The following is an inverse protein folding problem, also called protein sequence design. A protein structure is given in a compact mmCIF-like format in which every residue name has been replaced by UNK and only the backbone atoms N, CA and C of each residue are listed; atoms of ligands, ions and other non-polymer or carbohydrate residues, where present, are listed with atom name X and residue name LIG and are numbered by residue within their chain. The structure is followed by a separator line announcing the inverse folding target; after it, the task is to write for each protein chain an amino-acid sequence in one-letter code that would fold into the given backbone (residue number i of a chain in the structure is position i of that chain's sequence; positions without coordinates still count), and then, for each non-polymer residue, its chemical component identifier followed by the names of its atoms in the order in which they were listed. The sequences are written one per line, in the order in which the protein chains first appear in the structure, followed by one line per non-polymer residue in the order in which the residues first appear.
data_IF_460342172077
#
_entry.id   IF_460342172077
#
_cell.length_a   1.000
_cell.length_b   1.000
_cell.length_c   1.000
_cell.angle_alpha   90.00
_cell.angle_beta   90.00
_cell.angle_gamma   90.00
#
_symmetry.space_group_name_H-M   'P 1'
#
loop_
_entity.id
_entity.type
_entity.pdbx_description
1 polymer ?
#
# COMPACT_ATOMS: atom_id res chain seq x y z
N UNK A 1 7.40 38.54 -21.78
CA UNK A 1 7.95 37.66 -21.47
C UNK A 1 7.05 36.82 -20.60
N UNK A 2 6.01 35.41 -21.74
CA UNK A 2 5.08 34.81 -20.22
C UNK A 2 5.54 34.35 -19.42
N UNK A 3 4.65 34.75 -18.11
CA UNK A 3 4.57 34.24 -16.88
C UNK A 3 5.12 33.14 -16.25
N UNK A 4 6.69 32.79 -16.56
CA UNK A 4 7.45 31.82 -15.69
C UNK A 4 6.36 30.41 -15.40
N UNK A 5 5.15 30.39 -14.43
CA UNK A 5 4.24 29.67 -14.26
C UNK A 5 3.45 29.38 -15.02
N UNK A 6 3.15 29.96 -16.36
CA UNK A 6 2.17 29.29 -17.98
C UNK A 6 2.69 28.22 -18.66
N UNK A 7 4.28 28.17 -18.81
CA UNK A 7 4.55 27.08 -19.00
C UNK A 7 4.68 25.68 -18.37
N UNK A 8 5.22 25.52 -17.44
CA UNK A 8 4.76 24.39 -16.73
C UNK A 8 2.97 24.05 -16.68
N UNK A 9 2.05 25.33 -16.79
CA UNK A 9 0.52 24.62 -16.35
C UNK A 9 0.31 24.78 -18.08
N UNK A 10 0.73 25.46 -19.06
CA UNK A 10 0.64 25.03 -20.68
C UNK A 10 0.82 23.48 -20.90
N UNK A 11 2.26 22.93 -20.38
CA UNK A 11 2.79 21.77 -20.73
C UNK A 11 1.80 20.37 -20.09
N UNK A 12 1.13 20.38 -19.19
CA UNK A 12 -0.15 19.87 -18.15
C UNK A 12 -1.19 19.90 -19.13
N UNK A 13 -1.17 20.72 -19.08
CA UNK A 13 -2.80 21.07 -20.16
C UNK A 13 -2.62 19.92 -21.63
N UNK A 14 -1.34 20.31 -22.25
CA UNK A 14 -1.09 20.01 -23.50
C UNK A 14 -1.14 18.65 -23.28
N UNK A 15 -0.43 17.85 -22.11
CA UNK A 15 0.14 16.36 -22.01
C UNK A 15 -1.43 16.00 -21.56
N UNK A 16 -2.61 16.83 -21.07
CA UNK A 16 -3.74 15.66 -21.03
C UNK A 16 -4.95 16.05 -22.17
N UNK A 17 -4.44 16.95 -22.81
CA UNK A 17 -4.96 16.95 -24.20
C UNK A 17 -4.69 15.45 -25.09
N UNK A 18 -2.99 15.46 -25.20
CA UNK A 18 -2.43 14.78 -25.94
C UNK A 18 -2.37 13.53 -25.92
N UNK A 19 -2.19 13.31 -24.33
CA UNK A 19 -1.93 11.79 -23.94
C UNK A 19 -2.93 10.93 -24.36
N UNK A 20 -3.36 10.18 -24.56
CA UNK A 20 -5.05 9.23 -24.85
C UNK A 20 -4.86 8.61 -23.46
N UNK A 21 -6.15 9.08 -23.31
CA UNK A 21 -6.98 8.39 -21.97
C UNK A 21 -6.58 6.48 -21.42
N UNK A 22 -6.55 6.13 -22.76
CA UNK A 22 -6.29 4.81 -22.60
C UNK A 22 -4.79 4.04 -22.01
N UNK A 23 -4.13 5.08 -22.05
CA UNK A 23 -2.54 5.42 -21.47
C UNK A 23 -2.12 6.16 -20.02
N UNK A 24 -3.81 6.28 -20.09
CA UNK A 24 -3.85 7.25 -18.35
C UNK A 24 -4.52 6.17 -17.37
N UNK A 25 -5.56 5.22 -18.02
CA UNK A 25 -6.39 4.24 -17.80
C UNK A 25 -5.29 3.05 -17.36
N UNK A 26 -5.28 2.74 -15.95
CA UNK A 26 -4.74 1.63 -15.07
C UNK A 26 -2.87 1.19 -15.57
N UNK A 27 -2.13 -0.52 -15.20
CA UNK A 27 -1.00 -0.72 -15.21
C UNK A 27 -0.90 -0.61 -16.62
N UNK A 28 -1.36 -0.32 -17.64
CA UNK A 28 -0.74 -0.22 -19.41
C UNK A 28 -0.17 0.97 -19.38
N UNK A 29 0.03 2.14 -18.88
CA UNK A 29 1.12 3.24 -18.87
C UNK A 29 2.76 2.55 -19.44
N UNK A 30 3.18 2.99 -20.73
CA UNK A 30 4.56 2.61 -20.92
C UNK A 30 5.38 3.39 -19.84
N UNK A 31 6.17 2.50 -19.50
CA UNK A 31 7.22 2.85 -18.37
C UNK A 31 8.13 4.04 -18.76
N UNK A 32 8.58 4.35 -19.82
CA UNK A 32 9.31 5.03 -20.38
C UNK A 32 8.61 6.64 -20.24
N UNK A 33 7.04 6.78 -20.85
CA UNK A 33 6.33 8.16 -20.96
C UNK A 33 6.26 8.17 -19.12
N UNK A 34 6.39 7.44 -18.68
CA UNK A 34 6.07 7.73 -16.93
C UNK A 34 7.10 8.42 -16.28
N UNK A 35 8.38 7.95 -17.02
CA UNK A 35 10.33 8.14 -16.32
C UNK A 35 10.01 9.78 -17.08
N UNK A 36 9.67 9.92 -18.10
CA UNK A 36 10.01 11.10 -18.70
C UNK A 36 8.98 12.33 -18.37
N UNK A 37 7.77 11.93 -17.62
CA UNK A 37 6.89 12.85 -17.15
C UNK A 37 7.44 12.91 -15.48
N UNK A 38 7.76 12.19 -14.98
CA UNK A 38 8.74 11.94 -13.57
C UNK A 38 9.79 12.95 -13.66
N UNK A 39 11.04 13.06 -14.73
CA UNK A 39 11.66 13.70 -14.98
C UNK A 39 11.10 15.36 -15.59
N UNK A 40 10.38 15.27 -16.14
CA UNK A 40 9.69 17.27 -16.29
C UNK A 40 9.36 17.34 -14.94
N UNK A 41 8.70 17.05 -14.57
CA UNK A 41 7.95 17.27 -12.72
C UNK A 41 9.15 17.68 -11.84
N UNK A 42 10.76 16.63 -11.66
CA UNK A 42 11.58 16.86 -11.23
C UNK A 42 12.42 18.74 -11.56
N UNK A 43 12.41 18.94 -12.82
CA UNK A 43 12.88 19.75 -13.22
C UNK A 43 12.17 21.00 -12.43
N UNK A 44 10.92 20.99 -12.94
CA UNK A 44 10.00 22.08 -12.33
C UNK A 44 10.56 22.27 -10.53
N UNK A 45 10.32 21.24 -10.21
CA UNK A 45 10.62 20.86 -8.78
C UNK A 45 12.06 21.49 -8.10
N UNK A 46 13.22 21.24 -9.07
CA UNK A 46 14.46 21.55 -8.72
C UNK A 46 14.63 23.41 -9.07
N UNK A 47 13.83 23.54 -10.36
CA UNK A 47 13.25 25.18 -10.82
C UNK A 47 12.95 25.95 -9.56
N UNK A 48 12.15 25.53 -9.04
CA UNK A 48 10.48 25.96 -7.75
C UNK A 48 12.10 26.33 -6.70
N UNK A 49 12.83 24.63 -6.03
CA UNK A 49 13.29 25.35 -5.27
C UNK A 49 14.59 25.98 -5.03
N UNK A 50 14.82 26.06 -6.33
CA UNK A 50 16.11 27.30 -6.62
C UNK A 50 15.91 28.47 -6.10
N UNK A 51 14.34 28.71 -7.21
CA UNK A 51 13.88 30.42 -7.09
C UNK A 51 13.53 30.24 -5.33
N UNK A 52 13.33 29.34 -4.52
CA UNK A 52 12.82 29.49 -2.98
C UNK A 52 13.88 30.20 -2.82
N UNK A 53 15.23 29.36 -2.72
CA UNK A 53 16.62 29.90 -1.98
C UNK A 53 17.23 31.00 -2.78
N UNK A 54 17.27 31.18 -3.63
CA UNK A 54 17.68 32.40 -3.75
C UNK A 54 16.68 33.92 -4.26
N UNK A 55 15.77 34.19 -4.70
CA UNK A 55 14.78 34.60 -4.47
C UNK A 55 13.98 35.06 -3.52
N UNK A 56 13.62 34.10 -2.36
CA UNK A 56 12.72 34.83 -1.55
C UNK A 56 12.76 34.32 -0.17
N UNK A 57 14.40 34.18 0.22
CA UNK A 57 14.68 33.71 1.67
C UNK A 57 15.44 34.90 1.65
N UNK A 58 15.62 35.40 3.11
CA UNK A 58 16.36 36.06 3.94
C UNK A 58 17.51 35.55 4.05
N UNK A 59 18.65 36.50 3.43
CA UNK A 59 20.00 35.98 3.25
C UNK A 59 20.72 36.32 4.36
N UNK A 60 20.12 38.04 5.01
CA UNK A 60 20.80 38.37 5.78
C UNK A 60 19.95 38.20 7.00
N UNK A 61 20.72 38.62 8.33
CA UNK A 61 19.58 38.09 9.41
C UNK A 61 19.31 36.74 9.99
N UNK A 62 19.85 35.58 9.49
CA UNK A 62 19.13 34.33 9.50
C UNK A 62 18.90 34.01 10.62
N UNK A 63 19.44 34.81 11.92
CA UNK A 63 19.03 34.52 13.51
C UNK A 63 17.43 35.62 14.15
N UNK A 64 17.03 36.02 12.94
CA UNK A 64 15.74 36.83 12.98
C UNK A 64 14.43 35.72 13.18
N UNK A 65 13.22 35.79 14.02
CA UNK A 65 12.40 35.31 14.26
C UNK A 65 11.83 35.06 12.89
N UNK A 66 11.41 36.24 12.00
CA UNK A 66 11.44 36.27 10.39
C UNK A 66 11.85 35.00 9.40
N UNK A 67 13.33 35.43 9.75
CA UNK A 67 14.33 34.28 8.85
C UNK A 67 13.81 32.61 9.92
N UNK A 68 13.91 32.49 10.01
CA UNK A 68 13.86 30.89 11.02
C UNK A 68 12.64 30.64 10.71
N UNK A 69 11.37 31.56 10.83
CA UNK A 69 10.25 31.23 10.17
C UNK A 69 10.10 30.52 8.93
N UNK A 70 10.67 31.49 7.59
CA UNK A 70 10.55 31.38 6.43
C UNK A 70 11.52 29.82 5.59
N UNK A 71 12.72 29.72 6.56
CA UNK A 71 13.80 28.75 6.49
C UNK A 71 12.75 27.53 7.18
N UNK A 72 11.93 27.48 8.14
CA UNK A 72 11.23 26.61 8.69
C UNK A 72 10.31 25.96 7.88
N UNK A 73 9.42 26.96 7.07
CA UNK A 73 8.72 26.34 5.66
C UNK A 73 9.54 25.46 4.83
N UNK A 74 10.63 26.23 4.46
CA UNK A 74 10.80 25.57 3.52
C UNK A 74 11.94 24.37 4.05
N UNK A 75 11.80 24.10 4.82
CA UNK A 75 12.50 22.97 5.54
C UNK A 75 11.44 21.73 5.60
N UNK A 76 10.43 22.53 5.36
CA UNK A 76 8.68 21.62 4.67
C UNK A 76 8.38 21.34 4.05
N UNK A 77 8.72 21.86 2.76
CA UNK A 77 8.72 22.36 1.68
C UNK A 77 9.48 21.11 1.34
N UNK A 78 11.11 21.31 1.43
CA UNK A 78 12.36 19.98 1.04
C UNK A 78 11.77 18.49 1.45
N UNK A 79 11.01 18.37 2.62
CA UNK A 79 10.48 17.31 3.32
C UNK A 79 8.97 16.71 2.46
N UNK A 80 8.63 17.35 1.39
CA UNK A 80 7.53 16.85 0.55
C UNK A 80 7.88 16.65 -0.50
N UNK A 81 8.93 17.22 -0.97
CA UNK A 81 9.33 17.18 -2.23
C UNK A 81 10.43 15.95 -2.25
N UNK A 82 11.07 15.63 -1.06
CA UNK A 82 11.70 14.22 -1.06
C UNK A 82 10.77 12.85 -0.87
N UNK A 83 9.31 13.31 -0.06
CA UNK A 83 8.37 12.03 0.47
C UNK A 83 7.76 11.78 -1.62
N UNK A 84 7.78 12.67 -2.54
CA UNK A 84 7.71 13.24 -3.44
C UNK A 84 8.40 12.18 -4.25
N UNK A 85 9.37 12.82 -4.20
CA UNK A 85 10.87 11.95 -5.05
C UNK A 85 10.79 10.42 -4.39
N UNK A 86 10.53 9.62 -3.39
CA UNK A 86 10.23 8.41 -3.34
C UNK A 86 8.88 8.30 -3.62
N UNK A 87 7.94 8.97 -4.07
CA UNK A 87 6.90 8.19 -4.46
C UNK A 87 6.94 7.93 -5.73
N UNK A 88 7.51 9.25 -6.47
CA UNK A 88 7.76 8.73 -8.15
C UNK A 88 8.98 7.79 -8.13
N UNK A 89 9.85 7.83 -7.31
CA UNK A 89 10.64 6.23 -7.70
C UNK A 89 9.85 4.69 -7.39
N UNK A 90 8.79 4.70 -6.74
CA UNK A 90 8.05 3.80 -6.43
C UNK A 90 7.37 3.52 -7.75
N UNK A 91 7.32 4.61 -8.17
CA UNK A 91 6.23 4.47 -9.61
C UNK A 91 6.54 4.23 -10.69
N UNK A 92 8.07 4.48 -10.85
CA UNK A 92 8.84 4.60 -12.03
C UNK A 92 8.64 3.23 -12.62
N UNK A 93 8.82 2.09 -12.36
CA UNK A 93 9.25 0.36 -12.80
C UNK A 93 7.42 0.17 -12.44
N UNK A 94 6.64 0.03 -13.01
CA UNK A 94 5.79 -0.96 -12.76
C UNK A 94 5.77 -2.19 -13.71
N UNK A 95 5.44 -3.16 -12.72
CA UNK A 95 5.42 -4.56 -13.12
C UNK A 95 3.90 -5.18 -13.65
N UNK A 96 3.84 -5.58 -14.51
CA UNK A 96 2.58 -6.13 -14.84
C UNK A 96 2.71 -7.79 -14.90
N UNK A 97 2.18 -8.60 -13.84
CA UNK A 97 2.47 -10.01 -13.85
C UNK A 97 1.33 -10.93 -14.39
N UNK A 98 0.83 -10.28 -15.29
CA UNK A 98 -0.75 -10.97 -15.82
C UNK A 98 -0.57 -12.07 -16.38
N UNK A 99 0.42 -11.98 -17.67
CA UNK A 99 0.89 -12.65 -18.68
C UNK A 99 1.60 -14.03 -17.51
N UNK A 100 2.75 -13.46 -16.90
CA UNK A 100 2.93 -14.60 -16.01
C UNK A 100 2.06 -15.22 -15.11
N UNK A 101 0.66 -14.97 -14.95
CA UNK A 101 0.52 -15.16 -14.24
C UNK A 101 -0.34 -16.46 -15.36
N UNK A 102 -1.32 -15.68 -16.62
CA UNK A 102 -1.38 -16.29 -17.63
C UNK A 102 -0.85 -17.78 -17.88
N UNK A 103 0.62 -17.63 -18.12
CA UNK A 103 1.49 -18.78 -18.03
C UNK A 103 1.49 -20.31 -17.18
N UNK A 104 1.50 -19.67 -15.79
CA UNK A 104 1.86 -20.28 -14.99
C UNK A 104 0.00 -21.19 -14.49
N UNK A 105 -0.90 -20.57 -14.62
CA UNK A 105 -2.23 -20.78 -14.70
C UNK A 105 -2.14 -22.25 -15.80
N UNK A 106 -1.61 -21.90 -16.86
CA UNK A 106 -1.81 -23.11 -18.25
C UNK A 106 -1.35 -24.00 -17.93
N UNK A 107 0.13 -23.70 -17.31
CA UNK A 107 1.01 -24.86 -16.78
C UNK A 107 0.51 -25.61 -15.42
N UNK A 108 -0.02 -25.41 -14.36
CA UNK A 108 -0.88 -25.66 -13.43
C UNK A 108 -1.93 -26.62 -14.11
N UNK A 109 -2.98 -26.25 -14.88
CA UNK A 109 -4.03 -26.70 -15.78
C UNK A 109 -3.46 -28.01 -16.29
N UNK A 110 -2.83 -27.86 -16.53
CA UNK A 110 -2.04 -29.08 -17.43
C UNK A 110 -1.32 -30.02 -16.78
N UNK A 111 -0.98 -29.70 -15.35
CA UNK A 111 -0.74 -30.91 -14.29
C UNK A 111 -1.56 -31.62 -13.62
N UNK A 112 -1.27 -32.85 -13.05
CA UNK A 112 -2.15 -33.62 -12.47
C UNK A 112 -2.54 -32.71 -11.61
N UNK A 113 -3.79 -33.22 -11.19
CA UNK A 113 -4.29 -33.09 -10.08
C UNK A 113 -3.31 -33.24 -8.58
N UNK A 114 -2.93 -34.82 -8.63
CA UNK A 114 -2.22 -34.89 -7.34
C UNK A 114 -0.76 -34.58 -7.40
N UNK A 115 -0.30 -33.55 -8.63
CA UNK A 115 1.30 -33.22 -8.45
C UNK A 115 1.01 -31.47 -8.46
N UNK A 116 -0.29 -30.99 -8.25
CA UNK A 116 -0.13 -29.47 -7.73
C UNK A 116 0.24 -29.64 -6.36
N UNK A 117 0.47 -28.53 -5.56
CA UNK A 117 1.09 -27.95 -4.61
C UNK A 117 -0.38 -27.95 -3.42
N UNK A 118 -0.17 -28.67 -2.08
CA UNK A 118 -1.02 -28.29 -1.24
C UNK A 118 -1.02 -26.94 -0.58
N UNK A 119 -2.77 -26.45 -0.31
CA UNK A 119 -2.76 -24.93 0.37
C UNK A 119 -3.36 -25.19 1.10
N UNK A 120 -3.25 -24.41 2.21
CA UNK A 120 -4.26 -24.34 3.77
C UNK A 120 -4.78 -22.88 3.64
N UNK A 121 -5.80 -22.65 3.57
CA UNK A 121 -6.37 -21.37 3.30
C UNK A 121 -6.80 -21.08 4.90
N UNK A 122 -6.39 -20.03 5.19
CA UNK A 122 -6.51 -19.60 6.65
C UNK A 122 -7.65 -18.52 6.75
N UNK A 123 -8.64 -18.77 7.19
CA UNK A 123 -9.89 -17.59 7.23
C UNK A 123 -9.91 -16.84 8.58
N UNK A 124 -9.04 -15.89 9.36
CA UNK A 124 -8.94 -15.33 10.53
C UNK A 124 -10.41 -14.31 10.99
N UNK A 125 -10.92 -14.72 11.72
CA UNK A 125 -12.18 -14.13 12.20
C UNK A 125 -11.92 -13.55 13.77
N UNK A 126 -12.81 -12.55 14.50
CA UNK A 126 -12.86 -12.65 15.93
C UNK A 126 -14.53 -12.49 16.29
N UNK A 127 -15.31 -11.63 15.66
CA UNK A 127 -16.41 -11.29 16.10
C UNK A 127 -17.60 -10.55 14.88
N UNK A 128 -17.02 -10.96 13.78
CA UNK A 128 -17.56 -10.79 12.49
C UNK A 128 -18.75 -11.81 12.61
N UNK A 129 -20.02 -11.10 11.80
CA UNK A 129 -21.07 -11.51 11.62
C UNK A 129 -21.62 -12.74 10.94
N UNK A 130 -22.14 -13.61 11.40
CA UNK A 130 -22.69 -14.69 10.57
C UNK A 130 -22.66 -14.50 8.64
N UNK A 131 -23.63 -13.36 8.28
CA UNK A 131 -23.99 -13.43 7.27
C UNK A 131 -22.29 -12.33 6.19
N UNK A 132 -21.27 -12.05 7.12
CA UNK A 132 -19.99 -11.70 6.48
C UNK A 132 -19.01 -12.91 6.02
N UNK A 133 -19.20 -13.60 7.59
CA UNK A 133 -17.84 -14.87 7.41
C UNK A 133 -18.57 -15.75 6.63
N UNK A 134 -19.95 -16.31 6.30
CA UNK A 134 -20.13 -16.99 5.48
C UNK A 134 -20.09 -17.30 4.20
N UNK A 135 -20.49 -15.61 3.55
CA UNK A 135 -19.64 -15.70 2.02
C UNK A 135 -18.31 -15.86 1.95
N UNK A 136 -17.38 -15.34 2.77
CA UNK A 136 -15.81 -16.07 2.77
C UNK A 136 -15.74 -17.45 2.74
N UNK A 137 -16.29 -17.49 3.91
CA UNK A 137 -16.55 -19.48 3.59
C UNK A 137 -16.73 -20.26 2.30
N UNK A 138 -18.14 -19.78 1.76
CA UNK A 138 -18.63 -20.41 0.77
C UNK A 138 -17.53 -19.69 -0.38
N UNK A 139 -16.79 -18.76 -0.66
CA UNK A 139 -16.03 -18.48 -1.46
C UNK A 139 -14.67 -19.08 -1.44
N UNK A 140 -14.43 -19.73 0.04
CA UNK A 140 -13.19 -20.45 0.22
C UNK A 140 -13.53 -21.96 -0.49
N UNK A 141 -15.08 -22.66 -0.32
CA UNK A 141 -15.08 -23.93 -0.92
C UNK A 141 -15.09 -23.93 -2.21
N UNK A 142 -15.72 -22.68 -2.82
CA UNK A 142 -15.60 -22.43 -4.38
C UNK A 142 -14.45 -22.50 -4.96
N UNK A 143 -13.10 -22.41 -4.57
CA UNK A 143 -11.86 -22.35 -4.92
C UNK A 143 -11.53 -23.49 -5.54
N UNK A 144 -11.20 -23.18 -7.17
CA UNK A 144 -11.04 -24.06 -8.07
C UNK A 144 -9.38 -24.84 -7.82
N UNK A 145 -9.65 -25.59 -7.06
CA UNK A 145 -8.13 -26.38 -6.85
C UNK A 145 -8.66 -28.17 -6.23
N UNK A 146 -7.70 -28.98 -6.36
CA UNK A 146 -8.07 -30.13 -6.18
C UNK A 146 -8.51 -30.41 -4.29
N UNK A 147 -9.44 -30.76 -3.97
CA UNK A 147 -10.02 -31.15 -2.96
C UNK A 147 -9.45 -31.67 -1.95
N UNK A 148 -8.20 -32.48 -2.08
CA UNK A 148 -6.88 -33.40 -1.81
C UNK A 148 -5.74 -32.61 -1.44
N UNK A 149 -5.89 -31.18 -2.15
CA UNK A 149 -4.78 -30.32 -2.07
C UNK A 149 -5.28 -29.09 -1.32
N UNK A 150 -6.97 -28.83 -0.77
CA UNK A 150 -7.04 -27.92 -0.45
C UNK A 150 -7.79 -27.68 0.85
N UNK A 151 -7.29 -27.31 1.70
CA UNK A 151 -7.28 -27.49 3.56
C UNK A 151 -7.93 -26.43 4.01
N UNK A 152 -9.24 -25.78 4.19
CA UNK A 152 -9.70 -24.44 4.61
C UNK A 152 -9.79 -24.73 6.24
N UNK A 153 -9.30 -23.89 6.62
CA UNK A 153 -9.24 -23.65 8.50
C UNK A 153 -9.83 -22.15 8.58
N UNK A 154 -11.19 -22.21 9.51
CA UNK A 154 -10.97 -21.09 9.94
C UNK A 154 -10.93 -20.79 11.46
N UNK A 155 -9.97 -19.86 11.89
CA UNK A 155 -9.02 -19.32 13.34
C UNK A 155 -10.22 -18.40 14.02
N UNK A 156 -11.21 -18.76 14.69
CA UNK A 156 -11.66 -18.16 15.46
C UNK A 156 -10.96 -17.46 16.81
N UNK A 157 -10.77 -16.59 17.06
CA UNK A 157 -10.44 -15.91 18.38
C UNK A 157 -11.71 -15.53 19.73
N UNK A 158 -12.83 -15.60 18.64
CA UNK A 158 -14.26 -15.13 19.38
C UNK A 158 -14.68 -16.53 20.48
N UNK A 159 -14.28 -17.86 19.79
CA UNK A 159 -14.32 -19.12 20.42
C UNK A 159 -16.16 -19.59 20.42
N UNK A 160 -16.46 -19.17 19.36
CA UNK A 160 -18.40 -19.14 19.10
C UNK A 160 -18.38 -20.41 18.23
N UNK A 161 -19.53 -21.38 19.64
CA UNK A 161 -20.16 -22.33 19.14
C UNK A 161 -20.93 -22.90 18.24
N UNK A 162 -21.30 -21.71 17.49
CA UNK A 162 -22.40 -21.84 16.32
C UNK A 162 -21.20 -21.90 15.04
N UNK A 163 -20.19 -21.37 15.05
CA UNK A 163 -19.39 -21.04 13.92
C UNK A 163 -18.69 -22.38 14.09
N UNK A 164 -18.29 -22.83 15.01
CA UNK A 164 -17.74 -24.40 15.21
C UNK A 164 -18.98 -25.24 14.33
N UNK A 165 -19.79 -25.87 14.77
CA UNK A 165 -20.99 -26.30 14.35
C UNK A 165 -20.88 -26.17 13.09
N UNK A 166 -21.21 -24.94 12.44
CA UNK A 166 -21.09 -24.39 11.01
C UNK A 166 -19.96 -24.86 9.75
N UNK A 167 -18.74 -24.79 10.64
CA UNK A 167 -17.47 -25.39 10.41
C UNK A 167 -17.69 -26.67 9.78
N UNK A 168 -18.07 -27.56 11.39
CA UNK A 168 -18.14 -29.15 11.33
C UNK A 168 -19.23 -29.45 10.12
N UNK A 169 -20.35 -29.52 9.75
CA UNK A 169 -21.43 -28.96 9.08
C UNK A 169 -21.02 -29.46 7.49
N UNK A 170 -19.85 -28.46 7.72
CA UNK A 170 -18.89 -28.06 6.01
C UNK A 170 -17.88 -28.82 5.37
N UNK A 171 -17.65 -29.41 6.60
CA UNK A 171 -16.12 -30.54 6.83
C UNK A 171 -15.00 -29.32 6.30
N UNK A 172 -15.38 -28.38 6.97
CA UNK A 172 -14.30 -27.44 7.48
C UNK A 172 -13.44 -27.42 8.72
N UNK A 173 -11.79 -27.31 8.95
CA UNK A 173 -11.44 -26.99 10.20
C UNK A 173 -11.21 -25.80 11.15
N UNK A 174 -11.86 -26.25 12.27
CA UNK A 174 -11.98 -25.12 12.95
C UNK A 174 -11.20 -25.10 14.28
N UNK A 175 -10.17 -23.87 14.05
CA UNK A 175 -8.93 -23.81 14.84
C UNK A 175 -9.59 -22.81 15.95
N UNK A 176 -9.37 -22.85 17.19
CA UNK A 176 -9.58 -21.79 18.43
C UNK A 176 -7.82 -22.26 19.05
N UNK A 177 -7.81 -20.76 20.27
CA UNK A 177 -6.78 -20.78 21.25
C UNK A 177 -6.55 -20.06 22.36
N UNK A 178 -6.04 -20.51 23.25
CA UNK A 178 -6.21 -20.29 25.09
C UNK A 178 -5.86 -18.72 24.76
N UNK A 179 -5.02 -18.24 24.51
CA UNK A 179 -5.18 -16.56 24.32
C UNK A 179 -5.08 -15.86 23.38
N UNK A 180 -5.79 -15.23 23.19
CA UNK A 180 -5.86 -14.00 22.03
C UNK A 180 -4.69 -13.07 21.91
N UNK A 181 -3.12 -13.64 22.79
CA UNK A 181 -2.14 -13.13 22.79
C UNK A 181 -1.82 -12.50 21.02
N UNK A 182 -1.10 -11.20 20.69
CA UNK A 182 -0.61 -10.81 19.26
C UNK A 182 -1.92 -10.67 18.18
N UNK A 183 -3.20 -11.26 18.89
CA UNK A 183 -4.38 -10.80 17.65
C UNK A 183 -3.87 -11.94 16.64
N UNK A 184 -4.39 -11.08 15.31
CA UNK A 184 -4.32 -12.20 14.10
C UNK A 184 -3.14 -12.83 13.66
N UNK A 185 -1.85 -12.23 14.15
CA UNK A 185 -0.43 -12.48 13.48
C UNK A 185 -0.52 -14.03 14.56
N UNK A 186 -0.78 -13.66 16.16
CA UNK A 186 -0.66 -14.80 17.15
C UNK A 186 -1.72 -16.05 16.38
N UNK A 187 -3.03 -15.65 16.18
CA UNK A 187 -4.10 -16.91 15.08
C UNK A 187 -3.22 -17.44 14.21
N UNK A 188 -3.25 -16.86 13.16
CA UNK A 188 -2.41 -17.52 12.00
C UNK A 188 -1.39 -18.53 12.76
N UNK A 189 -0.06 -17.68 13.36
CA UNK A 189 0.60 -18.73 14.09
C UNK A 189 0.44 -20.10 14.65
N UNK A 190 -0.79 -19.97 15.35
CA UNK A 190 -1.39 -20.91 16.11
C UNK A 190 -1.60 -22.06 14.55
N UNK A 191 -2.34 -21.42 13.72
CA UNK A 191 -2.72 -22.44 12.67
C UNK A 191 -1.81 -22.78 11.74
N UNK A 192 -0.46 -22.26 11.47
CA UNK A 192 1.08 -22.74 11.17
C UNK A 192 1.55 -23.74 11.61
N UNK A 193 1.52 -24.03 13.09
CA UNK A 193 1.67 -25.10 13.86
C UNK A 193 1.29 -25.93 13.71
N UNK A 194 -0.26 -26.22 13.21
CA UNK A 194 -0.92 -27.08 12.69
C UNK A 194 -1.46 -27.62 11.71
N UNK A 195 -0.84 -27.31 10.59
CA UNK A 195 -1.33 -27.30 9.30
C UNK A 195 0.44 -27.70 8.52
N UNK A 196 0.20 -28.52 7.34
CA UNK A 196 1.40 -29.07 6.88
C UNK A 196 1.66 -28.42 5.53
N UNK A 197 0.42 -27.89 4.69
CA UNK A 197 0.33 -27.46 3.73
C UNK A 197 1.83 -26.91 3.09
N UNK A 198 1.99 -27.13 1.82
CA UNK A 198 3.36 -26.17 1.08
C UNK A 198 2.94 -24.57 1.05
N UNK A 199 1.77 -24.21 0.87
CA UNK A 199 1.85 -22.68 0.78
C UNK A 199 0.19 -22.71 1.54
N UNK A 200 0.28 -21.44 2.17
CA UNK A 200 -1.03 -21.13 2.67
C UNK A 200 -1.60 -19.56 2.11
N UNK A 201 -2.89 -20.01 2.27
CA UNK A 201 -3.50 -18.37 1.72
C UNK A 201 -4.48 -17.80 2.66
N UNK A 202 -4.02 -16.49 3.30
CA UNK A 202 -4.86 -16.16 4.39
C UNK A 202 -5.47 -15.29 3.99
N UNK A 203 -7.10 -14.99 4.64
CA UNK A 203 -8.39 -14.52 4.03
C UNK A 203 -8.40 -14.08 5.29
N UNK A 204 -9.12 -12.18 5.20
CA UNK A 204 -9.97 -11.91 6.39
C UNK A 204 -11.47 -12.21 6.33
N UNK A 205 -12.11 -12.28 7.49
CA UNK A 205 -13.71 -12.82 7.48
C UNK A 205 -14.25 -12.40 6.39
N UNK A 206 -14.00 -10.96 5.94
CA UNK A 206 -14.80 -9.85 5.06
C UNK A 206 -14.22 -10.24 3.55
N UNK A 207 -13.44 -11.11 3.06
CA UNK A 207 -12.92 -11.33 2.00
C UNK A 207 -13.47 -12.52 1.28
N UNK A 208 -14.34 -12.50 -0.09
CA UNK A 208 -15.02 -13.13 -0.56
C UNK A 208 -13.33 -13.91 -1.90
N UNK A 209 -12.92 -14.95 -1.54
CA UNK A 209 -12.09 -15.61 -2.68
C UNK A 209 -12.82 -15.94 -4.30
N UNK A 210 -12.26 -15.50 -5.69
CA UNK A 210 -12.87 -15.92 -6.72
C UNK A 210 -12.48 -17.09 -7.04
N UNK A 211 -13.47 -18.09 -7.72
CA UNK A 211 -12.73 -19.13 -8.02
C UNK A 211 -11.02 -19.73 -8.81
N UNK A 212 -11.01 -18.80 -9.57
CA UNK A 212 -9.99 -18.99 -10.26
C UNK A 212 -8.67 -18.29 -9.53
N UNK A 213 -8.44 -17.96 -7.72
CA UNK A 213 -7.72 -17.39 -7.67
C UNK A 213 -6.46 -18.37 -7.34
N UNK A 214 -6.67 -19.19 -7.16
CA UNK A 214 -5.38 -19.98 -6.59
C UNK A 214 -4.51 -20.37 -8.16
N UNK A 215 -5.26 -20.96 -9.26
CA UNK A 215 -4.59 -20.91 -10.42
C UNK A 215 -3.86 -19.75 -10.97
N UNK A 216 -4.57 -18.46 -10.62
CA UNK A 216 -3.70 -17.16 -11.32
C UNK A 216 -2.42 -16.98 -10.25
N UNK A 217 -2.69 -17.13 -8.98
CA UNK A 217 -1.58 -16.54 -7.83
C UNK A 217 -0.25 -17.67 -7.91
N UNK A 218 -1.05 -18.81 -8.02
CA UNK A 218 0.17 -19.83 -7.90
C UNK A 218 1.06 -19.73 -8.51
N UNK A 219 0.86 -19.58 -10.23
CA UNK A 219 1.73 -19.52 -11.58
C UNK A 219 3.26 -18.38 -10.79
N UNK A 220 3.12 -17.52 -10.05
CA UNK A 220 3.80 -16.99 -9.91
C UNK A 220 5.06 -17.50 -8.87
N UNK A 221 4.56 -18.52 -8.23
CA UNK A 221 5.93 -19.46 -7.53
C UNK A 221 6.57 -20.81 -8.22
N UNK A 222 6.44 -20.14 -9.47
CA UNK A 222 7.69 -20.95 -10.58
C UNK A 222 8.98 -20.21 -10.17
N UNK A 223 9.11 -19.21 -9.69
CA UNK A 223 10.35 -18.43 -8.91
C UNK A 223 10.39 -19.06 -8.19
N UNK A 224 11.79 -19.20 -7.57
CA UNK A 224 11.63 -20.28 -6.15
C UNK A 224 12.13 -18.62 -4.81
N UNK A 225 12.85 -17.68 -5.64
CA UNK A 225 12.89 -16.81 -5.08
C UNK A 225 11.27 -15.76 -4.39
N UNK A 226 10.16 -16.20 -5.15
CA UNK A 226 9.37 -15.61 -4.84
C UNK A 226 8.63 -16.88 -3.44
N UNK A 227 8.49 -15.84 -2.45
CA UNK A 227 7.77 -16.19 -0.77
C UNK A 227 6.44 -15.95 -0.89
N UNK A 228 6.21 -14.68 -1.12
CA UNK A 228 4.66 -14.37 -1.38
C UNK A 228 4.14 -13.48 -2.64
N UNK A 229 2.90 -13.84 -2.48
CA UNK A 229 2.02 -13.40 -3.73
C UNK A 229 0.70 -12.73 -2.98
N UNK A 230 1.07 -11.57 -3.31
CA UNK A 230 -0.11 -10.79 -2.79
C UNK A 230 -0.99 -10.00 -3.77
N UNK A 231 -2.45 -10.14 -3.45
CA UNK A 231 -3.04 -9.37 -4.96
C UNK A 231 -4.17 -8.67 -4.10
N UNK A 232 -4.60 -7.36 -4.67
CA UNK A 232 -5.20 -6.31 -4.46
C UNK A 232 -6.54 -6.30 -3.47
N UNK A 233 -6.73 -5.67 -2.22
CA UNK A 233 -7.68 -5.08 -1.88
C UNK A 233 -9.00 -4.51 -2.60
N UNK A 234 -10.47 -5.22 -3.33
CA UNK A 234 -11.10 -4.76 -3.83
C UNK A 234 -12.55 -4.77 -3.22
N UNK A 235 -13.31 -3.97 -3.50
CA UNK A 235 -14.78 -3.80 -2.45
C UNK A 235 -15.92 -3.55 -3.14
N UNK A 236 -16.88 -4.21 -2.72
CA UNK A 236 -18.00 -4.03 -3.45
C UNK A 236 -18.83 -3.08 -3.15
N UNK A 237 -19.18 -2.35 -1.76
CA UNK A 237 -19.24 -1.47 -0.62
C UNK A 237 -18.55 0.05 -1.41
N UNK A 238 -18.82 0.87 -1.45
CA UNK A 238 -18.74 2.48 -1.36
C UNK A 238 -18.28 2.66 0.01
N UNK A 239 -16.71 3.28 -0.25
CA UNK A 239 -16.13 3.47 0.63
C UNK A 239 -16.53 4.66 1.45
N UNK A 240 -16.72 5.13 3.37
CA UNK A 240 -17.81 6.31 3.32
C UNK A 240 -17.35 7.89 2.67
N UNK A 241 -16.24 7.97 2.01
CA UNK A 241 -15.97 9.57 1.05
C UNK A 241 -16.94 9.16 0.02
N UNK A 242 -16.77 7.96 -1.20
CA UNK A 242 -17.67 7.58 -2.29
C UNK A 242 -19.18 7.96 -1.74
N UNK A 243 -20.15 7.03 -0.25
CA UNK A 243 -21.18 6.92 -0.04
C UNK A 243 -21.27 8.37 0.39
N UNK A 244 -21.15 8.95 1.44
CA UNK A 244 -21.46 10.22 1.86
C UNK A 244 -21.29 11.52 0.98
N UNK A 245 -20.33 11.51 -0.59
CA UNK A 245 -20.22 12.57 -1.66
C UNK A 245 -21.24 11.75 -2.44
N UNK A 246 -22.11 10.75 -2.57
CA UNK A 246 -22.63 10.31 -4.14
C UNK A 246 -21.53 10.16 -5.08
N UNK A 247 -20.52 10.24 -4.80
CA UNK A 247 -19.61 10.09 -5.71
C UNK A 247 -19.16 8.43 -6.29
N UNK A 248 -19.15 7.78 -6.21
CA UNK A 248 -18.88 6.14 -6.09
C UNK A 248 -18.63 6.30 -7.87
N UNK A 249 -19.75 7.07 -8.83
CA UNK A 249 -19.58 7.09 -10.25
C UNK A 249 -18.22 7.25 -10.63
N UNK A 250 -17.79 8.75 -9.97
CA UNK A 250 -16.19 9.29 -10.06
C UNK A 250 -15.32 9.56 -9.59
N UNK A 251 -15.48 9.37 -8.45
CA UNK A 251 -14.23 9.00 -7.74
C UNK A 251 -14.21 7.61 -7.18
N UNK A 252 -12.87 6.58 -7.00
CA UNK A 252 -12.34 5.58 -7.29
C UNK A 252 -12.22 5.76 -5.37
N UNK A 253 -12.46 4.36 -5.49
CA UNK A 253 -12.34 4.31 -3.52
C UNK A 253 -10.68 4.62 -3.19
N UNK A 254 -10.47 4.68 -1.84
CA UNK A 254 -9.71 5.40 -1.67
C UNK A 254 -8.61 4.81 -1.47
N UNK A 255 -8.19 3.28 -1.75
CA UNK A 255 -7.25 2.43 -1.96
C UNK A 255 -6.87 1.94 -3.36
N UNK A 256 -7.52 2.96 -4.50
CA UNK A 256 -6.83 2.57 -5.64
C UNK A 256 -5.88 2.70 -6.00
N UNK A 257 -5.15 3.65 -5.44
CA UNK A 257 -4.12 4.61 -6.02
C UNK A 257 -3.05 3.81 -5.11
N UNK A 258 -2.92 3.22 -4.35
CA UNK A 258 -1.96 2.11 -3.90
C UNK A 258 -2.40 0.85 -4.11
N UNK A 259 -3.21 0.06 -4.21
CA UNK A 259 -2.99 -1.31 -4.87
C UNK A 259 -3.29 -0.99 -6.43
N UNK A 260 -3.52 0.05 -7.36
CA UNK A 260 -3.83 0.18 -8.56
C UNK A 260 -2.15 0.55 -9.18
N UNK A 261 -2.21 1.63 -8.52
CA UNK A 261 -0.44 2.16 -9.04
C UNK A 261 1.18 1.62 -7.71
N UNK A 262 0.51 1.91 -6.97
CA UNK A 262 1.90 2.14 -5.89
C UNK A 262 2.58 0.54 -5.86
N UNK A 263 1.69 -0.23 -5.39
CA UNK A 263 2.31 -1.70 -5.29
C UNK A 263 2.79 -2.43 -6.31
N UNK A 264 1.91 -2.24 -7.70
CA UNK A 264 2.57 -2.35 -9.21
C UNK A 264 4.14 -1.68 -9.18
N UNK A 265 4.78 -0.57 -8.83
CA UNK A 265 5.44 0.00 -9.16
C UNK A 265 6.39 -0.95 -7.77
N UNK A 266 6.05 -0.52 -6.52
CA UNK A 266 6.87 -1.39 -5.70
C UNK A 266 7.34 -2.76 -6.19
N UNK A 267 6.85 -3.93 -6.90
CA UNK A 267 7.04 -5.26 -7.65
C UNK A 267 8.33 -5.06 -8.48
N UNK A 268 8.18 -4.01 -9.42
CA UNK A 268 9.15 -3.71 -10.24
C UNK A 268 10.44 -3.60 -9.58
N UNK A 269 10.83 -2.99 -8.44
CA UNK A 269 11.79 -2.62 -7.40
C UNK A 269 12.07 -4.09 -6.42
N UNK A 270 11.10 -5.18 -6.87
CA UNK A 270 10.87 -6.25 -5.80
C UNK A 270 10.78 -6.27 -4.42
N UNK A 271 9.86 -4.91 -4.14
CA UNK A 271 10.16 -4.00 -3.02
C UNK A 271 8.37 -4.28 -2.48
N UNK A 272 7.74 -5.22 -3.55
CA UNK A 272 5.92 -5.14 -2.95
C UNK A 272 6.02 -6.02 -1.62
N UNK A 273 5.02 -5.63 -0.93
CA UNK A 273 4.78 -6.56 0.40
C UNK A 273 3.22 -7.10 0.73
N UNK A 274 3.83 -8.19 1.51
CA UNK A 274 2.26 -8.63 2.25
C UNK A 274 1.57 -7.24 2.97
N UNK A 275 0.13 -7.39 2.53
CA UNK A 275 -0.54 -6.27 2.71
C UNK A 275 -2.16 -7.44 4.30
N UNK A 276 -1.29 -8.65 4.80
CA UNK A 276 -2.06 -9.05 5.64
C UNK A 276 -3.07 -10.28 5.78
N UNK A 277 -3.93 -10.18 4.50
CA UNK A 277 -5.19 -10.52 3.37
C UNK A 277 -4.61 -10.47 2.05
N UNK A 278 -5.27 -11.34 1.43
CA UNK A 278 -5.52 -12.23 -0.16
C UNK A 278 -4.20 -12.23 -0.58
N UNK A 279 -3.63 -12.89 0.38
CA UNK A 279 -1.96 -12.98 0.21
C UNK A 279 -1.41 -14.79 0.06
N UNK A 280 -1.26 -15.52 -0.37
CA UNK A 280 -0.63 -16.41 -0.31
C UNK A 280 0.63 -16.68 -0.33
N UNK A 281 1.58 -17.40 0.63
CA UNK A 281 2.61 -17.49 1.30
C UNK A 281 3.44 -18.59 0.77
N UNK A 282 4.78 -19.28 0.14
CA UNK A 282 5.39 -20.59 0.86
C UNK A 282 5.98 -20.44 2.01
N UNK A 283 5.57 -21.77 2.60
CA UNK A 283 5.61 -22.31 3.78
C UNK A 283 7.82 -22.86 4.31
N UNK A 284 8.07 -22.74 2.90
CA UNK A 284 9.50 -23.28 2.96
C UNK A 284 10.24 -21.88 3.17
N UNK A 285 9.92 -20.43 2.54
CA UNK A 285 10.19 -19.44 2.68
C UNK A 285 10.53 -18.94 4.16
N UNK A 286 8.79 -19.45 5.03
CA UNK A 286 8.90 -18.96 6.42
C UNK A 286 9.35 -19.73 7.41
N UNK A 287 9.89 -21.33 6.91
CA UNK A 287 11.00 -21.80 7.78
C UNK A 287 11.99 -21.33 8.07
N UNK A 288 12.63 -20.60 7.08
CA UNK A 288 13.88 -19.84 7.00
C UNK A 288 13.63 -18.28 7.94
N UNK A 289 12.73 -18.27 8.69
CA UNK A 289 12.64 -16.89 9.56
C UNK A 289 11.76 -17.38 10.69
N UNK A 290 11.71 -18.95 10.95
CA UNK A 290 11.64 -19.30 12.20
C UNK A 290 10.05 -20.35 12.23
N UNK A 291 9.45 -20.20 11.03
CA UNK A 291 8.06 -20.44 10.70
C UNK A 291 6.95 -19.90 11.65
N UNK A 292 7.17 -18.30 11.53
CA UNK A 292 6.31 -17.23 12.25
C UNK A 292 6.02 -16.25 11.76
N UNK A 293 4.69 -15.86 11.58
CA UNK A 293 5.16 -14.50 11.49
C UNK A 293 5.26 -13.38 12.36
N UNK A 294 6.01 -12.20 11.88
CA UNK A 294 6.51 -11.67 13.18
C UNK A 294 5.33 -10.73 14.55
N UNK A 295 5.52 -10.99 15.78
CA UNK A 295 4.50 -9.95 16.58
C UNK A 295 5.10 -9.11 17.15
N UNK A 296 4.27 -8.60 17.90
CA UNK A 296 4.24 -7.15 18.46
C UNK A 296 4.61 -5.86 18.23
N UNK A 297 3.89 -6.42 16.76
CA UNK A 297 3.51 -4.98 16.14
C UNK A 297 1.93 -4.79 15.23
N UNK A 298 1.30 -3.81 14.68
CA UNK A 298 0.15 -3.59 14.03
C UNK A 298 0.32 -4.42 12.74
N UNK A 299 1.39 -3.93 12.40
CA UNK A 299 1.84 -4.00 10.36
C UNK A 299 2.51 -5.02 10.42
N UNK A 300 2.78 -6.51 11.42
CA UNK A 300 2.88 -7.46 11.28
C UNK A 300 3.65 -8.29 9.79
N UNK A 301 2.45 -7.53 8.81
CA UNK A 301 2.79 -8.01 7.54
C UNK A 301 3.92 -7.32 6.78
N UNK A 302 3.64 -6.18 6.65
CA UNK A 302 4.99 -5.57 6.29
C UNK A 302 6.54 -6.28 7.00
N UNK A 303 6.68 -6.23 8.44
CA UNK A 303 7.96 -6.80 9.09
C UNK A 303 7.92 -8.07 8.81
N UNK A 304 7.15 -9.22 7.99
CA UNK A 304 6.74 -10.51 7.62
C UNK A 304 7.74 -10.19 6.07
N UNK A 305 7.45 -9.01 5.49
CA UNK A 305 8.26 -9.09 4.43
C UNK A 305 9.64 -8.38 4.28
N UNK A 306 9.72 -7.71 5.25
CA UNK A 306 11.01 -7.11 5.95
C UNK A 306 12.64 -8.41 6.21
N UNK A 307 11.55 -9.66 6.47
CA UNK A 307 12.29 -10.22 6.92
C UNK A 307 12.75 -11.66 5.94
N UNK A 308 11.86 -11.92 5.22
CA UNK A 308 11.85 -12.51 3.93
C UNK A 308 12.67 -11.87 2.97
N UNK A 309 12.82 -10.67 2.81
CA UNK A 309 13.60 -9.87 1.89
C UNK A 309 15.02 -9.83 2.39
N UNK A 310 15.13 -10.42 3.60
CA UNK A 310 16.64 -10.42 4.57
C UNK A 310 17.57 -11.60 3.76
N UNK A 311 16.35 -12.44 3.46
CA UNK A 311 16.98 -13.99 3.04
C UNK A 311 16.90 -14.30 1.67
N UNK A 312 16.75 -12.58 1.21
CA UNK A 312 16.51 -13.25 -0.66
C UNK A 312 15.83 -13.58 -1.30
N UNK A 313 14.20 -13.54 -0.27
CA UNK A 313 13.26 -13.96 -0.98
C UNK A 313 12.33 -12.05 -1.48
N UNK A 314 11.83 -12.56 -2.30
CA UNK A 314 10.56 -11.41 -2.83
C UNK A 314 8.80 -11.74 -2.83
N UNK A 315 8.34 -10.49 -2.78
CA UNK A 315 6.72 -10.46 -2.53
C UNK A 315 6.53 -9.99 -3.91
N UNK A 316 6.22 -10.95 -5.00
CA UNK A 316 5.21 -10.81 -6.20
C UNK A 316 3.92 -10.04 -6.08
N UNK A 317 3.27 -9.26 -6.70
CA UNK A 317 2.34 -8.16 -6.74
C UNK A 317 1.33 -8.86 -7.92
N UNK A 318 0.32 -9.50 -8.13
CA UNK A 318 -0.80 -10.01 -8.80
C UNK A 318 -2.18 -8.52 -9.18
N UNK A 319 -1.99 -7.68 -10.07
CA UNK A 319 -3.04 -6.89 -9.98
C UNK A 319 -4.06 -7.51 -10.73
N UNK A 320 -4.76 -8.34 -9.96
CA UNK A 320 -6.30 -8.68 -10.28
C UNK A 320 -6.90 -9.05 -9.28
N UNK A 321 -8.26 -8.67 -9.62
CA UNK A 321 -9.12 -8.61 -8.77
C UNK A 321 -9.67 -10.28 -8.15
N UNK A 322 -9.09 -10.87 -7.85
CA UNK A 322 -8.96 -11.90 -7.60
C UNK A 322 -10.20 -12.83 -5.96
N UNK A 323 -9.59 -11.06 -5.05
CA UNK A 323 -10.74 -11.54 -3.86
C UNK A 323 -11.63 -9.58 -4.16
N UNK A 324 -13.07 -9.86 -3.26
CA UNK A 324 -13.72 -8.81 -2.90
C UNK A 324 -14.31 -8.87 -1.68
N UNK A 325 -13.89 -7.73 -1.15
CA UNK A 325 -14.06 -7.16 0.41
C UNK A 325 -15.05 -6.45 0.54
N UNK A 326 -15.35 -6.29 1.86
CA UNK A 326 -15.88 -5.13 2.70
C UNK A 326 -15.36 -3.79 3.10
N UNK A 327 -15.50 -2.78 2.63
CA UNK A 327 -14.44 -1.36 2.95
C UNK A 327 -15.25 -0.83 4.09
N UNK A 328 -14.68 -0.41 5.34
CA UNK A 328 -15.24 -0.01 6.09
C UNK A 328 -16.00 0.86 5.81
N UNK A 329 -17.68 0.77 6.69
CA UNK A 329 -18.64 1.16 6.41
C UNK A 329 -19.19 2.72 6.70
N UNK A 330 -18.06 3.31 8.05
CA UNK A 330 -18.47 4.52 8.39
C UNK A 330 -16.67 5.56 8.57
N UNK A 331 -17.19 6.64 8.61
CA UNK A 331 -15.61 7.62 8.76
C UNK A 331 -15.27 7.14 9.91
N UNK A 332 -15.78 6.82 10.74
CA UNK A 332 -15.15 6.51 12.29
C UNK A 332 -14.49 5.23 12.22
N UNK A 333 -14.96 4.46 11.88
CA UNK A 333 -14.27 2.55 11.21
C UNK A 333 -12.93 3.06 10.19
N UNK A 334 -13.42 3.91 9.20
CA UNK A 334 -12.54 4.20 8.23
C UNK A 334 -10.87 4.84 9.03
N UNK A 335 -11.12 5.66 9.79
CA UNK A 335 -10.52 6.46 10.80
C UNK A 335 -9.27 5.76 11.55
N UNK A 336 -10.37 4.81 12.41
CA UNK A 336 -9.45 3.67 13.48
C UNK A 336 -8.62 3.11 12.35
N UNK A 337 -8.97 2.52 11.24
CA UNK A 337 -8.09 1.94 10.59
C UNK A 337 -7.10 2.82 9.99
N UNK A 338 -7.21 3.76 9.22
CA UNK A 338 -6.25 4.40 8.89
C UNK A 338 -5.04 4.75 10.21
N UNK A 339 -5.74 5.37 11.69
CA UNK A 339 -5.05 5.20 12.42
C UNK A 339 -3.63 4.06 12.84
N UNK A 340 -4.59 3.15 12.81
CA UNK A 340 -3.48 1.52 12.86
C UNK A 340 -2.65 1.29 11.78
N UNK A 341 -3.07 1.55 10.51
CA UNK A 341 -1.97 1.55 9.70
C UNK A 341 -0.79 2.52 9.78
N UNK A 342 -0.75 3.76 10.15
CA UNK A 342 -0.33 5.22 10.36
C UNK A 342 0.71 4.66 11.24
N UNK A 343 0.36 4.06 12.61
CA UNK A 343 0.77 3.66 13.77
C UNK A 343 1.76 2.82 13.62
N UNK A 344 1.57 1.65 13.11
CA UNK A 344 2.21 0.25 12.57
C UNK A 344 3.52 1.03 11.65
N UNK A 345 3.25 1.70 10.38
CA UNK A 345 3.95 2.21 9.55
C UNK A 345 5.21 2.88 10.32
N UNK A 346 5.02 3.84 11.23
CA UNK A 346 6.11 4.56 11.96
C UNK A 346 6.78 3.60 13.22
N UNK A 347 5.90 3.01 13.67
CA UNK A 347 6.39 2.02 14.87
C UNK A 347 7.74 0.66 14.01
N UNK A 348 7.71 0.43 12.91
CA UNK A 348 8.64 -0.09 11.91
C UNK A 348 10.23 0.41 12.24
N UNK A 349 9.77 2.22 11.97
CA UNK A 349 11.08 2.18 11.91
C UNK A 349 12.19 2.35 13.05
N UNK A 350 11.48 2.54 14.18
CA UNK A 350 12.17 2.30 15.65
C UNK A 350 12.50 0.66 15.84
N UNK A 351 12.12 -0.43 15.30
CA UNK A 351 12.99 -2.09 15.06
C UNK A 351 14.06 -2.01 14.46
N UNK A 352 14.75 -2.59 14.89
CA UNK A 352 16.41 -4.12 14.65
C UNK A 352 15.77 -4.09 13.50
N UNK A 353 14.99 -4.71 13.10
CA UNK A 353 14.03 -5.42 11.88
C UNK A 353 13.49 -4.49 11.16
N UNK A 354 13.29 -3.55 11.03
CA UNK A 354 12.87 -2.18 10.43
C UNK A 354 13.74 -2.24 9.34
N UNK A 355 12.92 -0.96 8.29
CA UNK A 355 14.23 -0.73 7.31
C UNK A 355 15.46 0.18 7.44
N UNK A 356 15.87 0.77 8.62
CA UNK A 356 17.33 0.99 8.80
C UNK A 356 17.73 -0.71 9.61
N UNK A 357 17.54 -1.45 9.53
CA UNK A 357 18.43 -2.52 10.57
C UNK A 357 19.01 -3.40 9.04
N UNK A 358 20.04 -3.97 9.28
CA UNK A 358 21.11 -4.85 8.58
C UNK A 358 20.50 -5.68 7.53
N UNK A 359 21.05 -6.20 6.75
CA UNK A 359 20.96 -6.94 5.22
C UNK A 359 19.66 -6.30 4.20
N UNK A 360 19.22 -4.97 4.25
CA UNK A 360 18.44 -4.30 3.00
C UNK A 360 19.25 -3.76 2.07
N UNK A 361 18.86 -3.77 0.91
CA UNK A 361 19.59 -3.34 -0.32
C UNK A 361 18.98 -1.71 0.10
N UNK A 362 19.57 -0.82 -0.57
CA UNK A 362 18.91 1.30 -0.48
C UNK A 362 18.03 1.30 -1.16
N UNK A 363 17.67 0.61 -1.94
CA UNK A 363 15.65 1.04 -3.19
C UNK A 363 15.24 -0.14 -1.94
N UNK A 364 14.95 -0.92 -1.26
CA UNK A 364 14.59 -1.68 0.00
C UNK A 364 14.17 -0.62 0.94
N UNK A 365 14.96 -0.23 1.38
CA UNK A 365 15.01 0.76 2.18
C UNK A 365 13.87 1.59 2.29
N UNK A 366 14.36 2.79 0.68
CA UNK A 366 13.53 3.84 0.54
C UNK A 366 12.36 3.10 0.49
N UNK A 367 11.78 2.26 0.09
CA UNK A 367 10.76 1.49 -0.18
C UNK A 367 9.65 1.36 1.26
N UNK A 368 10.42 1.18 2.07
CA UNK A 368 9.83 1.12 3.34
C UNK A 368 10.00 1.95 4.73
N UNK A 369 10.13 3.26 4.21
CA UNK A 369 10.42 4.35 4.61
C UNK A 369 8.99 4.79 4.73
N UNK A 370 7.94 5.46 5.93
CA UNK A 370 6.86 5.64 5.79
C UNK A 370 6.87 7.27 5.73
N UNK A 371 7.64 8.00 5.06
CA UNK A 371 7.88 9.11 4.87
C UNK A 371 6.91 10.10 5.01
N UNK A 372 5.84 9.63 4.15
CA UNK A 372 4.54 10.39 3.84
C UNK A 372 3.82 10.36 5.40
N UNK A 373 3.76 9.45 6.30
CA UNK A 373 2.76 9.53 7.66
C UNK A 373 3.73 10.46 8.51
N UNK A 374 4.82 10.44 7.97
CA UNK A 374 5.67 11.55 9.21
C UNK A 374 5.22 13.02 8.57
N UNK A 375 5.70 13.14 7.04
CA UNK A 375 5.20 14.80 6.38
C UNK A 375 4.56 15.41 6.56
N UNK A 376 2.73 14.57 6.31
CA UNK A 376 1.66 14.97 6.32
C UNK A 376 1.22 15.78 7.45
N UNK A 377 1.53 15.38 8.77
CA UNK A 377 0.89 15.99 9.90
C UNK A 377 1.70 17.79 10.09
N UNK A 378 3.06 17.20 9.48
CA UNK A 378 3.52 18.79 9.40
C UNK A 378 3.44 19.97 8.28
N UNK A 379 2.82 19.04 7.22
CA UNK A 379 2.22 20.14 6.02
C UNK A 379 0.61 20.72 6.92
N UNK A 380 0.13 19.85 6.95
CA UNK A 380 -1.47 20.32 7.75
C UNK A 380 -1.02 21.35 8.45
N UNK A 381 -0.12 20.88 9.73
CA UNK A 381 0.11 21.96 10.85
C UNK A 381 0.97 23.41 10.05
N UNK A 382 1.91 23.33 9.18
CA UNK A 382 2.30 24.39 8.76
C UNK A 382 1.15 24.92 7.69
N UNK A 383 0.34 24.82 6.97
CA UNK A 383 -0.71 25.23 6.22
C UNK A 383 -1.93 25.92 6.88
N UNK A 384 -2.37 25.38 8.09
CA UNK A 384 -3.46 26.14 9.26
C UNK A 384 -2.58 27.44 9.73
N UNK A 385 -0.94 26.98 10.12
CA UNK A 385 -0.63 28.05 11.02
C UNK A 385 -0.24 29.32 10.31
N UNK A 386 0.94 29.03 8.79
CA UNK A 386 1.18 29.72 8.39
C UNK A 386 0.57 31.35 7.92
N UNK A 387 -0.98 31.41 7.77
CA UNK A 387 -1.78 32.26 7.55
C UNK A 387 -2.18 32.96 9.10
N UNK A 388 -2.00 32.40 10.10
CA UNK A 388 -2.23 33.12 11.48
C UNK A 388 -0.85 33.48 11.76
N UNK A 389 -0.01 32.85 11.29
CA UNK A 389 1.40 33.80 11.72
C UNK A 389 1.97 35.15 10.94
N UNK A 390 2.01 34.83 9.51
CA UNK A 390 1.67 36.07 8.63
C UNK A 390 0.91 37.42 9.03
N UNK A 391 -0.14 36.82 9.68
CA UNK A 391 -1.53 38.14 9.97
C UNK A 391 -1.24 38.65 11.17
N UNK A 392 -0.50 37.56 12.21
CA UNK A 392 -0.51 38.29 13.14
C UNK A 392 1.01 39.01 13.76
N UNK A 393 1.68 38.45 13.14
CA UNK A 393 3.61 39.05 13.20
C UNK A 393 3.96 40.12 12.20
N UNK A 394 3.43 40.32 11.29
CA UNK A 394 3.35 40.22 9.61
C UNK A 394 4.56 40.15 8.92
N UNK A 395 5.24 38.61 9.30
CA UNK A 395 6.04 38.10 8.81
C UNK A 395 5.41 37.61 7.66
N UNK A 396 6.83 37.24 6.69
CA UNK A 396 6.58 36.64 5.50
C UNK A 396 7.38 35.59 5.46
N UNK A 397 6.75 34.47 5.32
CA UNK A 397 7.52 33.06 4.49
C UNK A 397 8.28 33.19 2.96
N UNK A 398 7.40 34.42 2.27
CA UNK A 398 8.17 34.76 0.97
C UNK A 398 8.58 36.31 0.91
N UNK A 399 10.05 36.39 1.44
CA UNK A 399 10.38 37.97 1.35
C UNK A 399 11.12 38.12 -0.13
N UNK A 400 9.94 39.28 -1.15
CA UNK A 400 9.99 39.91 -2.47
C UNK A 400 11.21 40.55 -2.56
N UNK A 401 12.07 40.25 -3.67
CA UNK A 401 13.29 41.16 -3.69
C UNK A 401 12.58 42.53 -3.98
N UNK A 402 12.87 43.60 -4.14
CA UNK A 402 12.92 44.82 -4.28
C UNK A 402 12.17 45.03 -5.94
N UNK A 403 12.75 44.44 -6.54
CA UNK A 403 12.59 44.20 -7.97
C UNK A 403 11.23 43.72 -8.24
N UNK A 404 10.49 42.85 -7.44
CA UNK A 404 9.21 42.31 -7.58
C UNK A 404 7.97 43.38 -7.16
N UNK A 405 8.36 44.17 -6.52
CA UNK A 405 7.36 45.72 -5.90
C UNK A 405 7.53 46.30 -7.10
N UNK A 406 7.79 46.31 -8.36
CA UNK A 406 7.10 46.85 -10.03
C UNK A 406 6.09 46.30 -10.76
N UNK A 407 5.07 45.46 -9.41
CA UNK A 407 3.85 45.36 -10.40
C UNK A 407 3.25 46.26 -10.74
N UNK A 408 2.72 47.09 -11.63
CA UNK A 408 1.93 48.28 -11.75
C UNK A 408 0.84 47.94 -11.28
N UNK A 409 0.20 48.81 -10.03
CA UNK A 409 -1.04 48.82 -9.48
C UNK A 409 -2.57 49.40 -10.12
N UNK A 410 -1.74 49.25 -11.69
CA UNK A 410 -3.06 49.65 -12.71
C UNK A 410 -3.81 48.77 -12.54
N UNK A 411 -3.98 47.59 -12.66
CA UNK A 411 -5.37 46.57 -12.71
C UNK A 411 -6.31 46.20 -11.67
N UNK A 412 -6.58 47.03 -10.91
CA UNK A 412 -8.02 46.93 -9.93
C UNK A 412 -8.43 47.94 -10.07
N UNK A 413 -10.05 47.70 -10.93
CA UNK A 413 -10.56 48.88 -11.26
C UNK A 413 -11.43 49.40 -10.51
#
# INVERSE_FOLDING_TARGET
MLPSFLIPLALVVAAALILPRSWMAGAKVKPWLLQLVICGIALVALRYLSWRVHDTLPMEGIASPEAVFAWSILAIEILVWIDTAILFLMVSRPRDNSKAADHGEARLRATGAKDLPSVDVFIATYNEDFDVLEKTIVGAQALDWPKDRLRICVLDDGKRDWLKKHCDARGIDYFTRDSNAHAKAGNINAAIARTDGEFFLVLDADFIPQENFLYRAMGLFEDPKVAIVQIPHSFYNPDPMQANLRLRKVLPDDQRLFFGTIMAGRDGWDAAFCCGSNSITRRSAMEEIGNKLPTGLITEDMLLTLALLRKGYVTRYLNERLAIGLAPESLSAMYVQRARWARGAVQILFLREGPFGPGLKLHERLMFIPLHWLAQPLVVLATLLTPAICLWTSWSHLVMPPRAKSFPTSFLP
#
